data_IF_893692710394
#
_entry.id   IF_893692710394
#
_cell.length_a   1.000
_cell.length_b   1.000
_cell.length_c   1.000
_cell.angle_alpha   90.00
_cell.angle_beta   90.00
_cell.angle_gamma   90.00
#
_symmetry.space_group_name_H-M   'P 1'
#
loop_
_entity.id
_entity.type
_entity.pdbx_description
1 polymer ?
#
# COMPACT_ATOMS: atom_id res chain seq x y z
N UNK A 1 -2.88 -13.14 6.83
CA UNK A 1 -3.55 -14.89 7.30
C UNK A 1 -4.95 -14.84 6.59
N UNK A 2 -5.82 -14.17 7.86
CA UNK A 2 -7.49 -13.76 7.54
C UNK A 2 -8.21 -13.53 6.72
N UNK A 3 -7.00 -12.40 5.60
CA UNK A 3 -7.61 -11.66 4.14
C UNK A 3 -7.51 -12.84 3.14
N UNK A 4 -6.26 -13.16 3.03
CA UNK A 4 -6.18 -14.16 2.31
C UNK A 4 -7.12 -15.47 2.57
N UNK A 5 -7.25 -15.85 3.51
CA UNK A 5 -8.57 -16.76 3.55
C UNK A 5 -9.70 -16.05 3.32
N UNK A 6 -10.05 -14.79 3.63
CA UNK A 6 -11.18 -14.47 2.81
C UNK A 6 -11.68 -14.50 1.57
N UNK A 7 -10.37 -13.56 0.52
CA UNK A 7 -10.33 -14.05 -0.60
C UNK A 7 -10.34 -15.55 -1.22
N UNK A 8 -10.13 -16.42 -0.72
CA UNK A 8 -9.85 -17.55 -0.87
C UNK A 8 -11.29 -18.25 -0.43
N UNK A 9 -11.85 -18.13 0.26
CA UNK A 9 -13.36 -18.63 0.50
C UNK A 9 -14.36 -17.70 -0.54
N UNK A 10 -14.29 -16.75 -0.87
CA UNK A 10 -14.98 -16.03 -1.73
C UNK A 10 -14.21 -16.81 -3.14
N UNK A 11 -13.50 -17.27 -3.33
CA UNK A 11 -12.74 -18.07 -4.97
C UNK A 11 -12.49 -16.92 -5.60
N UNK A 12 -11.97 -15.90 -5.09
CA UNK A 12 -10.89 -14.64 -5.57
C UNK A 12 -9.51 -15.06 -5.50
N UNK A 13 -9.22 -16.06 -4.80
CA UNK A 13 -7.74 -16.68 -4.81
C UNK A 13 -7.63 -18.19 -4.64
N UNK A 14 -7.03 -18.24 -5.95
CA UNK A 14 -6.62 -19.76 -6.12
C UNK A 14 -5.32 -20.52 -5.65
N UNK A 15 -4.43 -20.80 -4.96
CA UNK A 15 -3.10 -21.22 -4.82
C UNK A 15 -2.02 -20.24 -4.15
N UNK A 16 -1.65 -20.71 -3.16
CA UNK A 16 -0.43 -20.11 -2.72
C UNK A 16 0.21 -20.99 -1.73
N UNK A 17 -0.30 -22.05 -1.49
CA UNK A 17 0.16 -23.10 -0.84
C UNK A 17 1.70 -23.41 -1.27
N UNK A 18 3.15 -23.43 -1.27
CA UNK A 18 3.90 -23.55 -1.39
C UNK A 18 5.11 -22.87 -0.65
N UNK A 19 5.91 -23.55 0.83
CA UNK A 19 6.59 -23.20 1.47
C UNK A 19 6.03 -22.00 2.52
N UNK A 20 5.44 -22.51 3.91
CA UNK A 20 5.93 -22.21 4.78
C UNK A 20 5.81 -23.40 6.12
N UNK A 21 6.75 -24.31 5.79
CA UNK A 21 7.33 -24.80 7.23
C UNK A 21 8.78 -24.65 8.03
N UNK A 22 8.83 -24.30 8.70
CA UNK A 22 10.20 -23.93 9.16
C UNK A 22 11.24 -22.66 8.94
N UNK A 23 11.02 -21.80 10.10
CA UNK A 23 12.48 -22.12 11.25
C UNK A 23 12.46 -21.12 11.63
N UNK A 24 12.80 -21.54 12.82
CA UNK A 24 13.08 -21.16 14.40
C UNK A 24 14.62 -20.34 14.54
N UNK A 25 14.60 -19.43 14.89
CA UNK A 25 16.61 -18.97 15.69
C UNK A 25 16.93 -18.43 14.60
N UNK A 26 17.22 -16.70 15.05
CA UNK A 26 18.25 -16.63 15.10
C UNK A 26 18.49 -15.19 15.51
N UNK A 27 19.02 -14.42 16.34
CA UNK A 27 19.35 -12.89 16.70
C UNK A 27 20.87 -12.60 16.62
N UNK A 28 20.54 -11.54 15.17
CA UNK A 28 21.51 -10.08 16.22
C UNK A 28 22.00 -9.12 14.75
N UNK A 29 21.69 -7.54 14.91
CA UNK A 29 22.37 -6.75 14.53
C UNK A 29 22.12 -6.39 12.98
N UNK A 30 20.85 -5.54 12.18
CA UNK A 30 20.96 -5.32 11.06
C UNK A 30 19.39 -4.38 11.20
N UNK A 31 19.73 -3.36 10.51
CA UNK A 31 18.60 -1.94 10.78
C UNK A 31 16.96 -3.50 10.46
N UNK A 32 16.03 -2.66 11.06
CA UNK A 32 14.79 -3.28 11.03
C UNK A 32 14.13 -3.15 9.81
N UNK A 33 14.43 -4.15 8.57
CA UNK A 33 13.55 -4.28 7.16
C UNK A 33 12.46 -5.56 7.92
N UNK A 34 11.23 -4.78 7.85
CA UNK A 34 9.76 -5.58 7.60
C UNK A 34 9.94 -5.96 6.47
N UNK A 35 9.88 -7.24 6.17
CA UNK A 35 9.49 -8.20 5.13
C UNK A 35 9.83 -9.16 5.05
N UNK A 36 9.25 -10.47 5.38
CA UNK A 36 9.58 -11.96 4.80
C UNK A 36 10.91 -12.14 4.46
N UNK A 37 11.46 -12.53 4.66
CA UNK A 37 12.58 -13.37 4.16
C UNK A 37 12.62 -14.55 3.00
N UNK A 38 12.00 -15.10 2.32
CA UNK A 38 12.58 -15.93 1.60
C UNK A 38 13.04 -15.06 -0.33
N UNK A 39 14.34 -16.43 -0.16
CA UNK A 39 14.76 -15.58 -1.47
C UNK A 39 14.29 -14.86 -2.74
N UNK A 40 15.74 -14.09 -3.37
CA UNK A 40 15.95 -13.69 -4.65
C UNK A 40 14.70 -13.27 -5.77
N UNK A 41 13.99 -12.60 -5.28
CA UNK A 41 12.86 -12.31 -5.87
C UNK A 41 13.03 -10.60 -5.46
N UNK A 42 13.34 -9.84 -6.70
CA UNK A 42 13.81 -8.48 -6.67
C UNK A 42 12.08 -7.83 -6.16
N UNK A 43 12.04 -7.27 -5.02
CA UNK A 43 11.44 -6.56 -4.23
C UNK A 43 11.77 -5.49 -4.60
N UNK A 44 10.86 -3.86 -4.69
CA UNK A 44 10.93 -2.67 -5.01
C UNK A 44 11.23 -2.74 -3.60
N UNK A 45 12.39 -2.00 -3.40
CA UNK A 45 12.94 -1.55 -1.97
C UNK A 45 12.33 0.53 -2.13
N UNK A 46 11.80 0.19 -1.53
CA UNK A 46 10.71 1.91 -0.94
C UNK A 46 11.91 2.60 0.69
N UNK A 47 12.17 3.41 0.60
CA UNK A 47 12.54 4.37 1.84
C UNK A 47 11.48 5.13 2.28
N UNK A 48 11.14 4.72 3.32
CA UNK A 48 10.02 5.80 4.15
C UNK A 48 10.88 6.60 5.19
N UNK A 49 9.71 7.31 5.38
CA UNK A 49 10.91 8.76 6.29
C UNK A 49 8.96 9.26 6.79
N UNK A 50 9.19 8.78 8.38
CA UNK A 50 7.76 9.42 9.11
C UNK A 50 8.22 10.13 10.24
N UNK A 51 7.56 11.62 9.61
CA UNK A 51 7.61 12.72 10.09
C UNK A 51 7.34 12.60 11.58
N UNK A 52 8.09 13.03 13.19
CA UNK A 52 7.85 12.68 14.62
C UNK A 52 6.65 12.83 14.98
N UNK A 53 5.62 13.71 14.40
CA UNK A 53 4.74 13.86 14.95
C UNK A 53 3.25 13.00 14.80
N UNK A 54 4.07 11.85 14.34
CA UNK A 54 2.60 10.54 13.24
C UNK A 54 3.29 9.41 14.30
N UNK A 55 2.28 8.75 14.53
CA UNK A 55 2.44 7.63 15.35
C UNK A 55 3.35 6.46 14.37
N UNK A 56 4.98 6.31 14.56
CA UNK A 56 5.81 5.15 13.84
C UNK A 56 5.08 3.52 13.85
N UNK A 57 4.51 3.56 15.14
CA UNK A 57 4.25 2.07 15.24
C UNK A 57 2.99 1.62 14.58
N UNK A 58 2.07 2.50 14.30
CA UNK A 58 0.74 2.29 13.64
C UNK A 58 1.35 2.45 11.96
N UNK A 59 2.33 3.28 11.51
CA UNK A 59 2.90 3.09 10.14
C UNK A 59 3.05 1.89 10.03
N UNK A 60 4.21 1.43 11.15
CA UNK A 60 4.76 -0.07 10.65
C UNK A 60 3.62 -1.40 10.65
N UNK A 61 2.47 -1.15 11.25
CA UNK A 61 1.62 -2.20 11.06
C UNK A 61 0.71 -1.84 9.90
N UNK A 62 0.52 -0.81 9.82
CA UNK A 62 0.09 -0.38 8.04
C UNK A 62 0.72 -1.18 6.95
N UNK A 63 1.71 -0.84 7.24
CA UNK A 63 3.04 -1.38 6.04
C UNK A 63 2.81 -2.82 5.94
N UNK A 64 2.77 -3.43 7.06
CA UNK A 64 1.47 -5.14 6.85
C UNK A 64 1.04 -5.80 6.08
N UNK A 65 -0.18 -4.52 5.59
CA UNK A 65 -1.00 -4.42 4.48
C UNK A 65 -0.58 -4.62 3.16
N UNK A 66 0.36 -3.73 3.01
CA UNK A 66 0.69 -3.91 1.54
C UNK A 66 1.17 -5.35 1.02
N UNK A 67 1.19 -5.59 -0.17
CA UNK A 67 1.68 -6.99 -0.30
C UNK A 67 3.44 -6.65 -0.15
N UNK A 68 3.66 -8.03 0.19
CA UNK A 68 5.39 -8.18 0.26
C UNK A 68 6.31 -7.93 -1.40
N UNK A 69 5.97 -7.66 -2.21
CA UNK A 69 6.55 -7.06 -3.38
C UNK A 69 6.99 -5.98 -3.39
N UNK A 70 6.45 -5.22 -2.11
CA UNK A 70 7.39 -3.70 -2.15
C UNK A 70 8.08 -3.68 -0.87
N UNK A 71 9.34 -3.69 -0.73
CA UNK A 71 9.95 -3.71 0.80
C UNK A 71 10.23 -2.43 1.56
N UNK A 72 10.44 -2.30 2.37
CA UNK A 72 10.59 -0.66 3.16
C UNK A 72 11.06 -0.61 4.16
N UNK A 73 12.60 0.08 3.58
CA UNK A 73 13.66 0.50 4.63
C UNK A 73 13.42 1.69 5.85
N UNK A 74 13.10 1.96 6.65
CA UNK A 74 12.57 2.85 7.40
C UNK A 74 13.42 3.72 7.73
N UNK A 75 13.92 4.99 7.29
CA UNK A 75 14.92 6.55 7.37
C UNK A 75 14.29 7.40 8.47
N UNK A 76 14.72 7.93 8.99
CA UNK A 76 14.90 9.01 10.10
C UNK A 76 14.06 10.05 9.56
N UNK A 77 13.64 11.16 9.37
CA UNK A 77 13.04 12.11 8.88
C UNK A 77 13.74 13.06 8.63
N UNK A 78 14.69 13.56 9.50
CA UNK A 78 15.70 14.74 8.78
C UNK A 78 16.35 14.31 7.44
N UNK A 79 16.30 13.01 7.19
CA UNK A 79 17.43 12.99 6.10
C UNK A 79 16.68 13.11 4.78
N UNK A 80 15.16 13.11 4.96
CA UNK A 80 14.58 13.38 4.11
C UNK A 80 14.03 14.47 3.36
N UNK A 81 14.74 15.04 1.84
CA UNK A 81 14.26 16.14 0.99
C UNK A 81 13.03 16.36 0.33
N UNK A 82 12.14 16.97 0.68
CA UNK A 82 10.75 17.41 0.27
C UNK A 82 10.51 18.58 -0.55
N UNK A 83 10.02 18.60 -1.61
CA UNK A 83 9.06 19.54 -1.70
C UNK A 83 7.73 19.85 -1.11
N UNK A 84 7.33 21.22 0.07
CA UNK A 84 5.98 21.34 -0.37
C UNK A 84 4.82 21.68 -1.05
N UNK A 85 3.40 21.13 -1.62
CA UNK A 85 3.05 21.80 -2.98
C UNK A 85 2.49 22.66 -2.73
N UNK A 86 2.11 23.77 -3.54
CA UNK A 86 1.52 24.58 -3.36
C UNK A 86 -0.06 24.62 -3.94
N UNK A 87 -0.79 25.78 -4.18
CA UNK A 87 -2.23 25.67 -4.80
C UNK A 87 -3.08 25.01 -4.05
N UNK A 88 -3.81 24.18 -4.84
CA UNK A 88 -4.65 22.92 -4.52
C UNK A 88 -4.07 21.71 -3.60
N UNK A 89 -3.05 21.69 -3.75
CA UNK A 89 -1.91 20.83 -2.35
C UNK A 89 -1.44 21.51 -1.58
N UNK A 90 -1.63 22.28 -1.22
CA UNK A 90 -0.84 23.59 -0.27
C UNK A 90 -0.69 22.52 1.44
N UNK A 91 0.52 22.29 1.63
CA UNK A 91 1.10 21.77 2.83
C UNK A 91 1.43 20.32 2.54
N UNK A 92 0.83 19.78 1.72
CA UNK A 92 1.22 18.36 1.14
C UNK A 92 2.66 18.20 0.57
N UNK A 93 3.30 17.29 1.35
CA UNK A 93 4.77 16.86 0.89
C UNK A 93 5.14 15.56 -0.16
N UNK A 94 5.79 15.95 -0.99
CA UNK A 94 6.37 15.13 -2.13
C UNK A 94 7.91 14.80 -1.61
N UNK A 95 8.59 13.76 -1.66
CA UNK A 95 9.83 13.38 -1.79
C UNK A 95 10.51 13.92 -3.07
N UNK A 96 11.50 14.50 -2.96
CA UNK A 96 12.56 14.58 -4.06
C UNK A 96 13.08 13.31 -4.48
N UNK A 97 13.20 12.47 -3.99
CA UNK A 97 14.44 11.34 -4.50
C UNK A 97 13.20 10.12 -4.86
N UNK A 98 13.27 9.20 -5.61
CA UNK A 98 12.55 8.28 -6.10
C UNK A 98 12.73 7.29 -5.43
N UNK A 99 11.46 6.32 -5.40
CA UNK A 99 11.19 5.38 -4.36
C UNK A 99 11.18 5.55 -3.23
N UNK A 100 11.02 6.83 -2.46
CA UNK A 100 10.78 7.46 -1.52
C UNK A 100 9.14 7.95 -1.05
N UNK A 101 9.04 7.35 0.08
CA UNK A 101 7.44 7.47 0.77
C UNK A 101 7.33 8.52 1.92
N UNK A 102 6.95 9.73 2.02
CA UNK A 102 6.72 10.50 2.80
C UNK A 102 5.58 10.47 3.99
N UNK A 103 5.74 10.37 4.72
CA UNK A 103 4.59 10.07 5.72
C UNK A 103 4.42 11.45 6.29
N UNK A 104 3.16 12.24 7.01
CA UNK A 104 3.49 13.24 7.53
C UNK A 104 1.77 13.73 8.36
N UNK A 105 1.65 14.48 9.04
CA UNK A 105 0.62 15.16 9.72
C UNK A 105 -0.08 15.87 9.04
N UNK A 106 -1.02 15.76 8.44
CA UNK A 106 -2.27 15.97 8.00
C UNK A 106 -3.17 17.39 8.09
N UNK A 107 -3.43 16.84 9.36
CA UNK A 107 -3.93 17.56 10.18
C UNK A 107 -2.98 19.28 10.38
N UNK A 108 -2.01 18.55 11.17
CA UNK A 108 -0.38 19.91 11.36
C UNK A 108 -0.71 20.50 10.01
N UNK A 109 -0.48 20.13 9.17
CA UNK A 109 -0.12 20.67 7.76
C UNK A 109 -1.50 21.36 6.93
N UNK A 110 -2.55 20.45 7.04
CA UNK A 110 -3.81 21.14 6.76
C UNK A 110 -4.20 21.02 5.54
N UNK A 111 -3.26 19.37 5.03
CA UNK A 111 -3.36 19.46 4.04
C UNK A 111 -5.02 18.66 3.48
N UNK A 112 -5.48 18.87 2.65
CA UNK A 112 -6.47 18.48 1.53
C UNK A 112 -6.84 17.33 1.10
N UNK A 113 -5.05 16.67 0.64
CA UNK A 113 -5.46 15.21 0.18
C UNK A 113 -4.54 14.15 1.37
N UNK A 114 -4.91 12.65 1.11
CA UNK A 114 -4.45 11.78 1.91
C UNK A 114 -3.44 11.34 1.49
N UNK A 115 -3.47 11.27 0.31
CA UNK A 115 -2.02 10.70 -0.61
C UNK A 115 -1.94 11.69 -2.09
N UNK A 116 -0.87 10.87 -2.25
CA UNK A 116 -0.96 11.28 -3.82
C UNK A 116 0.57 11.40 -4.27
N UNK A 117 0.84 10.97 -5.92
CA UNK A 117 2.00 10.00 -6.17
C UNK A 117 2.50 11.43 -7.52
N UNK A 118 3.96 11.72 -7.74
CA UNK A 118 4.43 11.97 -8.90
C UNK A 118 5.76 11.47 -9.62
N UNK A 119 5.32 10.14 -10.20
CA UNK A 119 6.38 9.36 -11.08
C UNK A 119 6.43 8.19 -9.76
N UNK A 120 7.71 8.19 -8.93
CA UNK A 120 8.36 6.81 -7.80
C UNK A 120 8.19 7.24 -6.70
N UNK A 121 7.50 8.92 -6.04
CA UNK A 121 7.56 9.69 -4.98
C UNK A 121 6.51 9.62 -4.19
N UNK A 122 6.17 9.16 -3.60
CA UNK A 122 5.20 9.16 -2.89
C UNK A 122 4.91 10.19 -1.16
N UNK A 123 3.86 10.40 -1.27
CA UNK A 123 3.48 11.79 0.12
C UNK A 123 2.19 10.55 0.44
N UNK A 124 2.14 10.50 2.32
CA UNK A 124 0.80 10.19 2.50
C UNK A 124 0.69 10.93 3.55
N UNK A 125 -0.32 11.59 3.74
CA UNK A 125 -1.06 12.57 5.37
C UNK A 125 -1.65 11.51 5.61
N UNK A 126 -1.69 11.90 6.99
CA UNK A 126 -2.26 10.97 8.26
C UNK A 126 -2.67 11.78 8.98
N UNK A 127 -4.03 11.39 9.03
CA UNK A 127 -5.24 11.73 10.07
C UNK A 127 -5.29 11.30 11.64
N UNK A 128 -5.56 12.21 12.52
CA UNK A 128 -5.89 11.41 13.74
C UNK A 128 -6.71 10.11 14.13
N UNK A 129 -7.58 10.20 12.84
CA UNK A 129 -8.98 9.17 13.34
C UNK A 129 -8.88 8.04 12.20
N UNK A 130 -7.92 7.87 11.68
CA UNK A 130 -7.81 6.60 10.73
C UNK A 130 -7.02 5.35 11.24
N UNK A 131 -7.56 4.27 11.10
CA UNK A 131 -7.26 3.18 11.53
C UNK A 131 -6.23 2.84 10.55
N UNK A 132 -5.10 1.57 11.10
CA UNK A 132 -4.38 0.92 10.29
C UNK A 132 -4.46 0.19 9.15
N UNK A 133 -5.55 -0.18 8.97
CA UNK A 133 -6.19 -0.56 7.62
C UNK A 133 -6.74 0.13 6.20
N UNK A 134 -7.05 1.49 7.11
CA UNK A 134 -7.18 2.35 5.98
C UNK A 134 -5.55 3.23 5.57
N UNK A 135 -4.77 3.15 6.40
CA UNK A 135 -3.58 3.87 5.81
C UNK A 135 -2.88 3.04 5.34
N UNK A 136 -2.88 1.69 5.79
CA UNK A 136 -2.31 0.68 4.62
C UNK A 136 -2.81 0.12 3.69
N UNK A 137 -4.05 0.67 2.82
CA UNK A 137 -4.54 0.83 1.69
C UNK A 137 -4.60 2.34 1.06
N UNK A 138 -4.24 3.30 2.17
CA UNK A 138 -4.01 4.14 0.87
C UNK A 138 -2.53 4.15 0.56
N UNK A 139 -1.22 3.50 1.60
CA UNK A 139 -0.34 3.39 1.01
C UNK A 139 -0.19 2.76 -0.17
N UNK A 140 -0.84 1.37 -0.01
CA UNK A 140 -0.60 0.39 -1.57
C UNK A 140 -1.29 1.03 -2.65
N UNK A 141 -2.90 1.98 -2.44
CA UNK A 141 -2.63 2.50 -3.38
C UNK A 141 -1.77 3.53 -4.08
N UNK A 142 -1.13 4.71 -3.48
CA UNK A 142 -0.55 5.06 -3.94
C UNK A 142 1.15 4.64 -4.50
N UNK A 143 1.42 3.16 -4.27
CA UNK A 143 2.74 2.24 -4.65
C UNK A 143 2.10 1.97 -5.79
N UNK A 144 0.77 1.37 -5.98
CA UNK A 144 0.16 1.21 -7.46
C UNK A 144 0.35 2.29 -8.46
N UNK A 145 -0.09 3.52 -8.15
CA UNK A 145 0.23 4.73 -8.96
C UNK A 145 1.63 5.12 -9.59
N UNK A 146 2.66 4.69 -8.55
CA UNK A 146 3.99 4.74 -8.79
C UNK A 146 4.52 3.79 -9.95
N UNK A 147 3.76 2.47 -10.36
CA UNK A 147 3.46 1.08 -11.23
C UNK A 147 3.13 1.82 -12.17
N UNK A 148 2.22 2.74 -12.54
CA UNK A 148 1.49 2.99 -13.83
C UNK A 148 0.21 2.27 -13.53
N UNK A 149 0.27 1.89 -12.32
CA UNK A 149 -1.08 1.22 -12.70
C UNK A 149 -2.96 2.38 -12.04
N UNK A 150 -4.12 2.17 -12.87
CA UNK A 150 -4.99 3.35 -12.51
C UNK A 150 -5.36 2.51 -10.96
N UNK A 151 -5.19 2.69 -9.69
CA UNK A 151 -5.73 2.77 -8.90
C UNK A 151 -6.94 3.22 -8.50
N UNK A 152 -7.35 4.53 -8.89
CA UNK A 152 -8.65 4.81 -8.45
C UNK A 152 -9.81 4.37 -9.40
N UNK A 153 -9.33 3.48 -11.06
CA UNK A 153 -10.73 2.64 -11.58
C UNK A 153 -11.04 1.64 -10.74
N UNK A 154 -11.37 1.63 -10.09
CA UNK A 154 -12.09 0.67 -9.32
C UNK A 154 -13.76 0.02 -10.15
N UNK A 155 -14.47 1.41 -10.14
CA UNK A 155 -15.36 1.40 -10.67
C UNK A 155 -15.57 1.21 -12.21
N UNK A 156 -14.68 1.87 -12.87
CA UNK A 156 -14.50 1.76 -14.29
C UNK A 156 -13.48 0.39 -14.91
N UNK A 157 -12.91 -0.38 -14.08
CA UNK A 157 -12.24 -1.00 -14.79
C UNK A 157 -12.79 -2.32 -15.24
N UNK A 158 -13.18 -2.74 -16.82
CA UNK A 158 -13.80 -3.28 -16.96
C UNK A 158 -13.03 -5.09 -16.96
N UNK A 159 -11.54 -4.87 -16.81
CA UNK A 159 -10.78 -5.76 -16.87
C UNK A 159 -10.82 -6.53 -15.38
N UNK A 160 -11.05 -5.98 -14.55
CA UNK A 160 -11.30 -6.37 -12.89
C UNK A 160 -12.68 -7.00 -12.93
N UNK A 161 -13.61 -6.16 -13.46
CA UNK A 161 -15.02 -6.93 -13.18
C UNK A 161 -15.05 -8.25 -13.79
N UNK A 162 -13.98 -8.88 -14.99
CA UNK A 162 -14.12 -9.70 -15.83
C UNK A 162 -13.05 -11.00 -14.93
N UNK A 163 -12.50 -10.60 -14.23
CA UNK A 163 -11.55 -11.17 -13.15
C UNK A 163 -11.87 -11.86 -11.77
N UNK A 164 -13.25 -11.13 -11.51
CA UNK A 164 -14.10 -11.42 -10.40
C UNK A 164 -15.03 -13.14 -10.56
N UNK A 165 -14.99 -13.31 -10.02
CA UNK A 165 -16.26 -14.63 -10.14
C UNK A 165 -17.09 -14.67 -10.35
N UNK A 166 -18.00 -14.91 -11.65
CA UNK A 166 -19.58 -14.42 -11.99
C UNK A 166 -20.73 -14.47 -11.07
N UNK A 167 -20.24 -15.33 -10.33
CA UNK A 167 -21.27 -15.43 -8.81
C UNK A 167 -21.22 -14.23 -7.89
N UNK A 168 -20.52 -13.36 -8.21
CA UNK A 168 -19.97 -12.21 -7.44
C UNK A 168 -20.28 -10.92 -8.12
N UNK A 169 -20.83 -11.39 -9.53
CA UNK A 169 -20.69 -9.58 -10.34
C UNK A 169 -21.95 -8.79 -9.31
N UNK A 170 -23.17 -9.62 -9.30
CA UNK A 170 -24.28 -8.74 -8.82
C UNK A 170 -24.01 -8.14 -7.52
N UNK A 171 -23.03 -8.68 -6.62
CA UNK A 171 -23.10 -8.16 -5.32
C UNK A 171 -22.52 -6.97 -5.63
N UNK A 172 -21.29 -7.30 -6.75
CA UNK A 172 -20.51 -5.85 -6.36
C UNK A 172 -20.92 -4.53 -7.40
N UNK A 173 -22.08 -5.08 -8.56
CA UNK A 173 -22.72 -4.15 -8.98
C UNK A 173 -23.65 -3.12 -7.88
N UNK A 174 -24.16 -4.20 -7.29
CA UNK A 174 -25.14 -3.41 -6.29
C UNK A 174 -24.26 -2.87 -4.61
N UNK A 175 -23.17 -3.57 -4.25
CA UNK A 175 -22.66 -2.87 -3.21
C UNK A 175 -21.23 -2.34 -3.21
N UNK A 176 -20.62 -1.66 -4.52
CA UNK A 176 -19.45 -0.79 -5.06
C UNK A 176 -19.78 0.63 -4.75
N UNK A 177 -19.04 0.55 -3.19
CA UNK A 177 -18.57 2.38 -3.78
C UNK A 177 -17.03 2.33 -3.18
N UNK A 178 -16.02 3.41 -4.07
CA UNK A 178 -14.88 3.67 -3.89
C UNK A 178 -14.05 3.67 -2.91
N UNK A 179 -15.17 3.78 -1.89
CA UNK A 179 -14.18 3.34 -0.32
C UNK A 179 -14.58 2.37 0.37
N UNK A 180 -15.29 1.25 -0.53
CA UNK A 180 -15.59 -0.26 0.33
C UNK A 180 -14.39 -0.36 0.46
N UNK A 181 -13.65 -1.19 1.62
CA UNK A 181 -12.31 -1.61 1.77
C UNK A 181 -12.18 -2.83 1.73
N UNK A 182 -13.29 -3.64 1.28
CA UNK A 182 -13.34 -4.90 0.64
C UNK A 182 -13.12 -4.93 -0.75
N UNK A 183 -14.05 -4.11 -1.48
CA UNK A 183 -13.58 -3.81 -3.01
C UNK A 183 -12.13 -3.35 -3.40
N UNK A 184 -11.95 -2.47 -2.75
CA UNK A 184 -10.07 -1.71 -2.70
C UNK A 184 -9.29 -2.85 -2.16
N UNK A 185 -9.67 -3.75 -1.42
CA UNK A 185 -8.46 -5.09 -1.84
C UNK A 185 -8.35 -5.45 -2.85
N UNK A 186 -9.62 -5.99 -2.57
CA UNK A 186 -9.87 -7.14 -4.45
C UNK A 186 -9.11 -6.69 -5.16
N UNK A 187 -9.40 -5.15 -5.41
CA UNK A 187 -8.83 -4.55 -6.89
C UNK A 187 -7.45 -4.26 -6.63
N UNK A 188 -6.98 -3.75 -5.63
CA UNK A 188 -5.73 -3.86 -5.12
C UNK A 188 -4.72 -4.40 -5.56
N UNK A 189 -5.67 -6.53 -5.05
CA UNK A 189 -5.25 -7.87 -4.82
C UNK A 189 -4.57 -7.86 -6.69
N UNK A 190 -6.07 -7.65 -7.52
CA UNK A 190 -5.95 -7.82 -9.20
C UNK A 190 -4.84 -6.47 -9.56
N UNK A 191 -4.82 -5.76 -9.29
CA UNK A 191 -3.68 -4.74 -9.97
C UNK A 191 -2.48 -5.40 -9.58
N UNK A 192 -2.16 -6.33 -8.37
CA UNK A 192 -0.69 -6.83 -7.81
C UNK A 192 -0.45 -7.86 -8.23
N UNK A 193 -1.28 -8.58 -8.27
CA UNK A 193 -0.96 -10.41 -8.94
C UNK A 193 -1.19 -10.40 -10.22
N UNK A 194 -2.27 -9.87 -10.89
CA UNK A 194 -2.21 -9.94 -12.63
C UNK A 194 -1.66 -9.05 -13.14
N UNK A 195 -1.30 -7.55 -12.92
CA UNK A 195 -0.82 -6.59 -13.67
C UNK A 195 1.16 -6.39 -12.98
N UNK A 196 1.12 -6.34 -12.30
CA UNK A 196 2.50 -5.91 -11.68
C UNK A 196 3.48 -7.52 -11.23
N UNK A 197 2.93 -8.80 -10.78
CA UNK A 197 4.01 -9.61 -11.05
C UNK A 197 4.00 -10.95 -12.38
N UNK A 198 3.46 -10.38 -13.49
CA UNK A 198 3.23 -11.22 -14.99
C UNK A 198 4.28 -10.60 -15.84
N UNK A 199 4.81 -9.51 -15.46
CA UNK A 199 5.78 -8.04 -16.55
C UNK A 199 7.07 -8.89 -15.99
#
# INVERSE_FOLDING_TARGET
MILKMLLRLLGIYKDADRATSDQTCAARGMGNVVGNDLGNDLGKLMRIYIEPTVDRDKVLRALRIVPGFWKFAVREWDELKFEELGGEWKGFILPLGDNEIAIFDGAIRKVKYAGGTAGRRVGVAVFGWENELMLGLRIWHELLHTEGLDADGLLTNKSFTRWLPERIHGFFKESVSEHSWFWQIAYYTYLTDVRLMRK
#
